data_IF_423169084735
#
_entry.id   IF_423169084735
#
_cell.length_a   1.000
_cell.length_b   1.000
_cell.length_c   1.000
_cell.angle_alpha   90.00
_cell.angle_beta   90.00
_cell.angle_gamma   90.00
#
_symmetry.space_group_name_H-M   'P 1'
#
loop_
_entity.id
_entity.type
_entity.pdbx_description
1 polymer ?
#
# COMPACT_ATOMS: atom_id res chain seq x y z
N UNK A 1 2.34 -8.32 1.00
CA UNK A 1 2.96 -8.92 2.07
C UNK A 1 2.37 -10.24 2.47
N UNK A 2 1.48 -10.67 3.11
CA UNK A 2 0.86 -11.84 3.62
C UNK A 2 0.85 -12.79 2.56
N UNK A 3 0.28 -12.64 1.15
CA UNK A 3 0.38 -13.70 0.28
C UNK A 3 1.57 -14.10 -0.21
N UNK A 4 2.58 -13.50 -0.41
CA UNK A 4 3.92 -13.78 -0.59
C UNK A 4 4.81 -14.54 0.13
N UNK A 5 4.47 -13.89 1.36
CA UNK A 5 4.77 -14.99 2.94
C UNK A 5 4.16 -15.86 3.46
N UNK A 6 3.24 -16.27 2.70
CA UNK A 6 2.46 -16.95 3.22
C UNK A 6 2.63 -18.43 3.70
N UNK A 7 3.00 -19.18 4.85
CA UNK A 7 3.36 -20.49 4.96
C UNK A 7 2.96 -21.38 4.50
N UNK A 8 3.47 -22.14 4.05
CA UNK A 8 3.01 -23.62 2.69
C UNK A 8 1.80 -24.62 3.72
N UNK A 9 1.87 -24.34 4.85
CA UNK A 9 0.76 -25.15 5.91
C UNK A 9 -0.47 -24.62 5.60
N UNK A 10 -0.63 -23.07 4.88
CA UNK A 10 -1.85 -21.99 4.68
C UNK A 10 -2.26 -22.66 2.81
N UNK A 11 -3.36 -23.18 2.65
CA UNK A 11 -3.28 -22.90 1.24
C UNK A 11 -4.50 -22.03 0.61
N UNK A 12 -3.62 -21.42 -0.52
CA UNK A 12 -4.17 -20.64 -1.77
C UNK A 12 -5.47 -20.42 -1.25
N UNK A 13 -6.57 -21.20 -1.46
CA UNK A 13 -8.12 -21.89 -1.77
C UNK A 13 -8.29 -21.26 0.10
N UNK A 14 -7.74 -21.79 1.27
CA UNK A 14 -8.27 -21.42 2.13
C UNK A 14 -7.55 -19.58 2.88
N UNK A 15 -6.57 -19.35 2.04
CA UNK A 15 -6.70 -17.79 2.31
C UNK A 15 -6.77 -16.54 1.31
N UNK A 16 -7.42 -17.20 0.48
CA UNK A 16 -8.38 -16.03 -0.51
C UNK A 16 -9.72 -16.32 -0.81
N UNK A 17 -10.32 -17.79 -0.73
CA UNK A 17 -11.86 -18.17 -0.38
C UNK A 17 -11.94 -18.47 -1.96
N UNK A 18 -13.02 -19.14 -2.37
CA UNK A 18 -13.22 -19.43 -3.54
C UNK A 18 -14.02 -18.22 -4.46
N UNK A 19 -13.95 -18.46 -5.85
CA UNK A 19 -14.49 -17.40 -6.58
C UNK A 19 -15.35 -17.81 -7.46
N UNK A 20 -16.51 -17.17 -7.09
CA UNK A 20 -17.94 -17.24 -8.18
C UNK A 20 -17.93 -15.65 -8.27
N UNK A 21 -18.17 -16.08 -10.10
CA UNK A 21 -18.35 -15.40 -10.74
C UNK A 21 -20.06 -15.36 -11.44
N UNK A 22 -20.67 -16.13 -11.23
CA UNK A 22 -21.97 -15.66 -10.86
C UNK A 22 -22.87 -15.09 -9.47
N UNK A 23 -22.80 -14.06 -9.92
CA UNK A 23 -23.50 -13.06 -8.32
C UNK A 23 -24.66 -13.63 -8.44
N UNK A 24 -25.48 -14.69 -8.78
CA UNK A 24 -26.94 -14.52 -8.21
C UNK A 24 -26.72 -15.92 -7.80
N UNK A 25 -25.42 -16.58 -7.21
CA UNK A 25 -25.02 -17.31 -6.55
C UNK A 25 -24.59 -17.08 -4.96
N UNK A 26 -24.25 -15.51 -5.06
CA UNK A 26 -23.33 -15.16 -3.88
C UNK A 26 -25.17 -14.57 -3.00
N UNK A 27 -25.33 -15.85 -1.92
CA UNK A 27 -26.59 -15.75 -0.94
C UNK A 27 -26.25 -15.02 0.48
N UNK A 28 -26.79 -14.79 1.29
CA UNK A 28 -26.26 -14.27 2.45
C UNK A 28 -25.19 -15.60 3.36
N UNK A 29 -25.89 -16.88 3.26
CA UNK A 29 -25.47 -17.90 3.22
C UNK A 29 -24.10 -18.37 2.97
N UNK A 30 -23.72 -17.90 1.91
CA UNK A 30 -22.23 -18.05 1.19
C UNK A 30 -22.02 -16.93 1.28
N UNK A 31 -22.17 -15.62 1.53
CA UNK A 31 -21.31 -14.57 1.86
C UNK A 31 -21.11 -14.43 3.38
N UNK A 32 -21.48 -14.42 4.43
CA UNK A 32 -21.29 -15.37 5.71
C UNK A 32 -20.41 -16.17 6.08
N UNK A 33 -20.13 -16.97 5.43
CA UNK A 33 -18.80 -17.53 5.32
C UNK A 33 -17.53 -17.38 5.25
N UNK A 34 -16.88 -17.61 6.33
CA UNK A 34 -15.04 -17.21 6.38
C UNK A 34 -14.72 -17.99 7.39
N UNK A 35 -13.45 -18.80 6.66
CA UNK A 35 -12.51 -19.62 6.82
C UNK A 35 -11.54 -18.50 8.21
N UNK A 36 -11.08 -19.44 9.11
CA UNK A 36 -10.31 -18.98 9.98
C UNK A 36 -8.93 -18.08 9.31
N UNK A 37 -8.15 -19.01 8.35
CA UNK A 37 -7.31 -18.81 7.74
C UNK A 37 -7.30 -17.20 6.42
N UNK A 38 -9.13 -17.25 6.35
CA UNK A 38 -8.94 -16.10 5.21
C UNK A 38 -8.41 -15.32 5.31
N UNK A 39 -7.96 -14.22 4.14
CA UNK A 39 -7.34 -12.88 4.44
C UNK A 39 -8.49 -11.82 4.88
N UNK A 40 -9.49 -12.47 4.56
CA UNK A 40 -10.87 -11.47 4.90
C UNK A 40 -11.27 -11.01 6.68
N UNK A 41 -10.54 -12.27 7.02
CA UNK A 41 -10.21 -11.66 8.42
C UNK A 41 -10.07 -10.73 9.02
N UNK A 42 -8.78 -10.12 8.30
CA UNK A 42 -8.44 -8.73 8.61
C UNK A 42 -9.06 -7.37 8.69
N UNK A 43 -10.35 -7.32 7.52
CA UNK A 43 -10.70 -6.37 7.81
C UNK A 43 -12.09 -6.44 8.48
N UNK A 44 -12.18 -7.45 8.87
CA UNK A 44 -13.46 -7.91 10.30
C UNK A 44 -12.78 -7.48 11.40
N UNK A 45 -11.68 -7.71 11.54
CA UNK A 45 -11.01 -7.41 13.24
C UNK A 45 -9.78 -6.10 12.96
N UNK A 46 -9.79 -5.05 11.94
CA UNK A 46 -8.96 -4.02 11.59
C UNK A 46 -9.46 -2.60 12.19
N UNK A 47 -10.81 -3.11 13.31
CA UNK A 47 -11.65 -1.58 13.84
C UNK A 47 -10.92 -0.60 14.90
N UNK A 48 -11.20 0.45 15.02
CA UNK A 48 -10.81 1.42 15.78
C UNK A 48 -10.94 1.05 17.20
N UNK A 49 -12.28 0.42 17.43
CA UNK A 49 -11.92 0.08 18.95
C UNK A 49 -11.22 -1.52 19.29
N UNK A 50 -11.13 -2.67 18.57
CA UNK A 50 -9.79 -3.17 18.52
C UNK A 50 -8.83 -2.80 18.90
N UNK A 51 -8.05 -1.54 17.83
CA UNK A 51 -7.05 -0.99 17.53
C UNK A 51 -6.91 -0.22 19.14
N UNK A 52 -8.06 0.65 19.52
CA UNK A 52 -7.44 1.50 20.78
C UNK A 52 -7.35 0.05 21.97
N UNK A 53 -8.09 -0.95 22.14
CA UNK A 53 -7.54 -2.06 23.17
C UNK A 53 -6.97 -2.13 23.11
N UNK A 54 -6.08 -2.45 22.19
CA UNK A 54 -4.66 -3.38 21.71
C UNK A 54 -3.44 -2.04 22.59
N UNK A 55 -4.06 -0.77 21.67
CA UNK A 55 -2.72 0.46 22.27
C UNK A 55 -2.96 0.66 23.65
N UNK A 56 -4.09 0.52 24.30
CA UNK A 56 -4.43 0.54 25.85
C UNK A 56 -4.01 -0.22 26.89
N UNK A 57 -3.85 -1.65 26.28
CA UNK A 57 -3.22 -2.81 26.82
C UNK A 57 -1.53 -2.42 27.09
N UNK A 58 -1.00 -2.19 25.74
CA UNK A 58 0.55 -2.07 25.56
C UNK A 58 0.66 -0.89 26.72
N UNK A 59 0.08 0.52 26.50
CA UNK A 59 0.58 1.24 27.55
C UNK A 59 0.11 1.28 28.79
N UNK A 60 -0.98 0.06 30.04
CA UNK A 60 -1.06 -0.40 31.03
C UNK A 60 -0.06 -0.91 30.66
N UNK A 61 0.42 -2.49 30.02
CA UNK A 61 1.47 -3.42 31.09
C UNK A 61 2.90 -2.68 30.51
N UNK A 62 3.18 -1.81 29.82
CA UNK A 62 4.44 -1.14 29.33
C UNK A 62 5.50 -2.21 28.73
N UNK A 63 5.00 -3.04 27.93
CA UNK A 63 5.19 -4.14 27.20
C UNK A 63 6.16 -3.47 26.13
N UNK A 64 5.43 -2.22 24.91
CA UNK A 64 6.28 -1.89 24.24
C UNK A 64 6.11 -0.64 24.77
N UNK A 65 7.92 0.10 24.13
CA UNK A 65 7.88 1.45 23.99
C UNK A 65 6.65 1.71 23.41
N UNK A 66 6.71 3.29 23.64
CA UNK A 66 4.82 4.14 22.59
C UNK A 66 5.72 3.86 20.83
N UNK A 67 7.15 4.01 20.65
CA UNK A 67 7.13 3.80 18.97
C UNK A 67 7.43 2.28 18.23
N UNK A 68 6.75 1.58 19.19
CA UNK A 68 6.97 -0.14 18.79
C UNK A 68 5.62 -0.33 18.89
N UNK A 69 4.57 0.60 19.57
CA UNK A 69 3.07 0.25 19.92
C UNK A 69 2.20 -0.32 18.97
N UNK A 70 2.21 0.52 17.37
CA UNK A 70 1.67 0.46 16.55
C UNK A 70 1.95 -0.32 15.57
N UNK A 71 3.32 -1.00 15.76
CA UNK A 71 4.27 -2.26 15.18
C UNK A 71 3.35 -3.48 15.40
N UNK A 72 3.43 -3.48 16.91
CA UNK A 72 3.15 -4.51 17.72
C UNK A 72 1.33 -4.38 17.43
N UNK A 73 0.23 -3.35 16.82
CA UNK A 73 -1.07 -3.99 16.93
C UNK A 73 -0.85 -4.57 15.17
N UNK A 74 -0.22 -4.12 14.19
CA UNK A 74 -0.38 -4.57 13.11
C UNK A 74 0.42 -6.25 12.91
N UNK A 75 1.28 -6.40 14.10
CA UNK A 75 1.74 -7.71 13.93
C UNK A 75 0.42 -8.77 14.70
N UNK A 76 -0.16 -7.94 15.40
CA UNK A 76 -1.21 -9.90 15.96
C UNK A 76 -2.30 -9.13 15.17
N UNK A 77 -2.71 -7.84 15.21
CA UNK A 77 -4.12 -8.00 14.15
C UNK A 77 -4.29 -8.63 12.62
N UNK A 78 -3.43 -8.10 12.26
CA UNK A 78 -2.48 -8.43 10.69
C UNK A 78 -1.81 -9.81 10.44
N UNK A 79 -0.71 -9.90 11.30
CA UNK A 79 0.15 -11.10 10.92
C UNK A 79 0.18 -12.39 11.64
N UNK A 80 -0.24 -12.13 12.97
CA UNK A 80 -0.03 -13.36 14.06
C UNK A 80 -0.73 -14.23 13.93
N UNK A 81 -2.06 -14.36 12.94
CA UNK A 81 -2.76 -15.45 12.13
C UNK A 81 -2.35 -16.01 11.60
N UNK A 82 -1.51 -15.86 10.62
CA UNK A 82 -0.88 -16.32 9.39
C UNK A 82 0.76 -16.66 10.06
N UNK A 83 0.81 -16.96 11.15
CA UNK A 83 2.03 -17.20 11.87
C UNK A 83 3.45 -16.34 11.28
N UNK A 84 2.85 -15.10 11.05
CA UNK A 84 3.97 -13.83 10.01
C UNK A 84 4.66 -13.20 11.69
N UNK A 85 4.05 -13.29 12.85
CA UNK A 85 4.29 -12.39 13.95
C UNK A 85 4.45 -13.12 15.06
N UNK A 86 5.37 -13.18 15.48
CA UNK A 86 6.09 -14.24 16.87
C UNK A 86 6.89 -13.54 17.83
N UNK A 87 6.84 -12.35 18.45
CA UNK A 87 7.10 -11.41 19.39
C UNK A 87 8.00 -12.61 20.41
N UNK A 88 8.76 -12.24 20.94
CA UNK A 88 9.68 -12.22 21.85
C UNK A 88 9.37 -12.03 23.29
N UNK A 89 9.87 -11.92 24.26
CA UNK A 89 9.80 -11.44 25.90
C UNK A 89 9.58 -9.54 25.83
N UNK A 90 10.35 -9.42 24.77
CA UNK A 90 10.45 -7.97 24.77
C UNK A 90 9.63 -7.49 23.99
N UNK A 91 8.87 -8.33 22.88
CA UNK A 91 7.56 -7.51 22.12
C UNK A 91 8.34 -7.81 20.57
N UNK A 92 9.58 -7.82 20.72
CA UNK A 92 10.03 -7.91 19.38
C UNK A 92 9.93 -9.03 18.44
N UNK A 93 9.42 -9.41 17.09
CA UNK A 93 9.71 -10.35 16.32
C UNK A 93 11.29 -10.34 16.33
N UNK A 94 11.92 -11.62 16.54
CA UNK A 94 13.47 -11.96 16.23
C UNK A 94 13.91 -12.54 14.90
N UNK A 95 12.56 -12.24 13.86
CA UNK A 95 12.83 -13.11 12.37
C UNK A 95 12.89 -11.51 12.09
N UNK A 96 14.15 -11.08 10.94
CA UNK A 96 14.50 -10.09 9.89
C UNK A 96 13.67 -11.17 8.57
N UNK A 97 12.83 -10.39 7.41
CA UNK A 97 12.50 -10.81 6.09
C UNK A 97 13.57 -10.83 4.85
N UNK A 98 13.54 -12.39 4.11
CA UNK A 98 14.08 -12.22 2.77
C UNK A 98 13.64 -12.79 1.38
N UNK A 99 14.02 -12.94 0.95
CA UNK A 99 13.90 -13.42 -0.69
C UNK A 99 13.44 -14.73 -0.46
N UNK A 100 13.35 -15.39 -1.25
CA UNK A 100 13.09 -17.31 -1.34
C UNK A 100 14.56 -17.87 -0.69
N UNK A 101 14.16 -19.01 -0.21
CA UNK A 101 14.85 -19.52 0.61
C UNK A 101 16.07 -19.94 0.07
N UNK A 102 15.90 -20.17 -0.88
CA UNK A 102 16.94 -20.24 -2.18
C UNK A 102 18.36 -18.98 -2.20
N UNK A 103 17.47 -17.79 -2.45
CA UNK A 103 18.10 -16.77 -2.52
C UNK A 103 19.35 -16.40 -0.94
N UNK A 104 18.24 -16.69 0.31
CA UNK A 104 18.60 -16.71 1.58
C UNK A 104 19.75 -17.86 2.04
N UNK A 105 19.63 -19.00 1.30
CA UNK A 105 20.84 -19.95 1.54
C UNK A 105 22.06 -19.70 0.45
N UNK A 106 22.03 -18.93 -0.83
CA UNK A 106 23.02 -18.75 -1.76
C UNK A 106 23.68 -17.70 -1.59
N UNK A 107 23.24 -16.53 -0.68
CA UNK A 107 23.58 -15.41 -0.55
C UNK A 107 24.10 -14.88 1.32
N UNK A 108 22.63 -14.47 1.82
CA UNK A 108 23.30 -13.77 3.13
C UNK A 108 23.56 -14.94 3.79
N UNK A 109 23.05 -16.02 3.98
CA UNK A 109 23.73 -16.85 4.83
C UNK A 109 25.23 -17.71 4.48
N UNK A 110 25.86 -17.55 3.43
CA UNK A 110 27.22 -17.84 3.33
C UNK A 110 27.78 -16.38 3.78
N UNK A 111 27.43 -15.36 3.85
CA UNK A 111 27.99 -14.05 4.32
C UNK A 111 27.89 -14.05 4.88
N UNK A 112 27.01 -14.85 6.06
CA UNK A 112 26.79 -14.18 7.27
C UNK A 112 26.59 -15.57 8.05
N UNK A 113 27.73 -16.39 8.58
CA UNK A 113 27.31 -17.69 9.52
C UNK A 113 26.89 -17.70 10.51
N UNK A 114 27.12 -16.75 11.54
CA UNK A 114 26.23 -16.27 12.55
C UNK A 114 24.93 -16.40 12.34
N UNK A 115 23.98 -16.49 11.18
CA UNK A 115 22.64 -16.72 11.55
C UNK A 115 22.47 -17.67 10.26
N UNK A 116 21.06 -18.19 11.40
CA UNK A 116 19.68 -19.36 10.54
C UNK A 116 19.10 -18.98 10.12
N UNK A 117 18.48 -20.16 9.07
CA UNK A 117 17.17 -20.13 8.59
C UNK A 117 15.99 -19.86 9.53
N UNK A 118 15.87 -19.78 10.22
CA UNK A 118 15.16 -19.48 11.30
C UNK A 118 15.14 -18.06 11.46
N UNK A 119 16.17 -17.49 11.13
CA UNK A 119 16.22 -15.88 11.76
C UNK A 119 15.35 -14.83 10.39
N UNK A 120 15.05 -15.64 9.68
CA UNK A 120 13.96 -15.08 8.78
C UNK A 120 12.92 -15.72 8.03
N UNK A 121 11.73 -14.70 8.05
CA UNK A 121 10.84 -15.29 6.57
C UNK A 121 11.26 -15.15 5.31
N UNK A 122 10.82 -16.42 5.04
CA UNK A 122 11.26 -16.37 3.56
C UNK A 122 9.94 -16.27 1.95
N UNK A 123 10.36 -15.34 1.34
CA UNK A 123 9.17 -15.80 -0.11
C UNK A 123 9.00 -16.58 -0.27
N UNK A 124 7.50 -17.57 -0.06
CA UNK A 124 7.08 -18.77 -0.81
C UNK A 124 7.37 -18.90 -2.09
N UNK A 125 8.31 -19.36 -2.96
CA UNK A 125 8.56 -20.27 -4.00
C UNK A 125 6.77 -19.38 -5.27
N UNK A 126 7.62 -19.14 -6.45
CA UNK A 126 6.35 -18.88 -7.24
C UNK A 126 5.70 -17.67 -6.58
N UNK A 127 5.85 -17.11 -5.80
CA UNK A 127 5.43 -15.75 -5.11
C UNK A 127 4.88 -14.63 -6.26
N UNK A 128 4.42 -13.31 -6.14
CA UNK A 128 5.10 -12.44 -7.07
C UNK A 128 6.14 -11.97 -6.02
N UNK A 129 7.12 -10.60 -6.24
CA UNK A 129 7.81 -9.91 -5.74
C UNK A 129 6.97 -8.79 -5.05
N UNK A 130 7.18 -8.93 -3.35
CA UNK A 130 6.51 -7.38 -2.91
C UNK A 130 7.17 -6.56 -3.11
N UNK A 131 6.39 -5.51 -3.16
CA UNK A 131 7.09 -4.11 -2.67
C UNK A 131 6.11 -3.42 -2.01
N UNK A 132 6.89 -3.24 -0.57
CA UNK A 132 6.42 -2.42 0.33
C UNK A 132 6.80 -1.04 0.31
N UNK A 133 5.78 -0.27 0.68
CA UNK A 133 6.30 1.54 0.59
C UNK A 133 6.04 1.95 1.65
N UNK A 134 6.84 2.78 2.29
CA UNK A 134 6.58 3.91 3.27
C UNK A 134 7.06 5.29 3.12
N UNK A 135 7.43 6.01 3.80
CA UNK A 135 8.22 7.02 3.73
C UNK A 135 8.49 7.92 4.73
N UNK A 136 10.10 8.76 4.50
CA UNK A 136 10.76 9.22 5.32
C UNK A 136 10.72 10.30 5.44
N UNK A 137 10.59 11.05 6.85
CA UNK A 137 10.90 12.16 6.90
C UNK A 137 12.46 12.86 6.58
N UNK A 138 12.93 13.76 5.66
CA UNK A 138 13.80 14.61 5.27
C UNK A 138 14.44 15.12 6.26
N UNK A 139 13.12 15.66 7.07
CA UNK A 139 14.13 16.23 8.47
C UNK A 139 13.23 16.83 9.59
N UNK A 140 13.20 17.09 10.70
CA UNK A 140 12.52 16.87 11.85
C UNK A 140 11.55 18.07 11.65
N UNK A 141 11.33 18.71 10.68
CA UNK A 141 10.60 20.48 10.80
C UNK A 141 9.21 19.87 10.97
N UNK A 142 8.28 20.90 11.09
CA UNK A 142 6.73 19.96 10.83
C UNK A 142 6.20 20.45 9.19
N UNK A 143 7.75 21.42 8.37
CA UNK A 143 7.23 21.56 7.15
C UNK A 143 7.84 20.70 6.24
N UNK A 144 8.71 19.60 6.65
CA UNK A 144 9.62 18.39 6.47
C UNK A 144 8.87 18.05 5.21
N UNK A 145 9.74 17.51 3.78
CA UNK A 145 8.75 16.81 2.90
C UNK A 145 9.07 15.66 3.38
N UNK A 146 8.33 14.57 2.58
CA UNK A 146 8.73 12.71 2.61
C UNK A 146 9.49 12.35 1.64
N UNK A 147 10.59 11.40 1.66
CA UNK A 147 10.80 10.90 0.66
C UNK A 147 10.44 9.54 0.39
N UNK A 148 10.37 8.72 -0.77
CA UNK A 148 10.37 7.37 -0.61
C UNK A 148 11.36 6.36 0.19
N UNK A 149 10.79 5.64 0.78
CA UNK A 149 11.61 4.44 1.29
C UNK A 149 10.81 3.42 1.02
N UNK A 150 11.12 2.26 0.35
CA UNK A 150 10.65 0.84 -0.22
C UNK A 150 11.54 -0.33 0.52
N UNK A 151 10.40 -1.81 0.76
CA UNK A 151 11.21 -2.81 1.17
C UNK A 151 11.02 -3.52 0.26
N UNK A 152 11.59 -4.73 -0.21
CA UNK A 152 11.38 -6.02 -1.08
C UNK A 152 11.44 -7.04 0.07
N UNK A 153 12.85 -7.25 -0.09
CA UNK A 153 14.09 -7.52 1.05
C UNK A 153 15.01 -7.04 0.98
N UNK A 154 15.24 -6.34 0.08
CA UNK A 154 16.14 -5.10 0.22
C UNK A 154 15.20 -3.95 0.67
N UNK A 155 16.14 -3.11 1.64
CA UNK A 155 15.10 -1.69 1.87
C UNK A 155 16.02 -0.64 2.10
N UNK A 156 15.34 0.95 1.87
CA UNK A 156 15.92 1.98 1.88
C UNK A 156 15.02 3.07 0.82
N UNK A 157 16.10 3.56 0.78
CA UNK A 157 15.55 5.23 -0.21
C UNK A 157 16.34 5.16 -1.61
N UNK A 158 16.11 4.39 -2.66
CA UNK A 158 17.16 4.21 -3.66
C UNK A 158 17.71 5.94 -4.17
N UNK A 159 16.48 6.86 -4.20
CA UNK A 159 17.34 8.44 -5.17
C UNK A 159 18.12 8.58 -3.98
N UNK A 160 19.34 9.46 -4.45
CA UNK A 160 20.24 10.25 -3.02
C UNK A 160 19.72 11.78 -2.69
N UNK A 161 19.21 11.73 -1.94
CA UNK A 161 18.93 13.37 -1.26
C UNK A 161 19.33 13.83 -0.09
N UNK A 162 19.84 15.05 -0.55
CA UNK A 162 21.10 16.22 0.40
C UNK A 162 20.90 17.01 0.51
N UNK A 163 20.78 16.84 2.34
CA UNK A 163 19.89 18.20 3.28
C UNK A 163 21.14 18.35 4.04
N UNK A 164 22.46 18.89 3.50
CA UNK A 164 23.66 19.00 4.86
C UNK A 164 23.41 20.24 5.57
N UNK A 165 22.35 21.05 5.79
CA UNK A 165 21.60 22.15 6.99
C UNK A 165 21.44 20.94 8.03
N UNK A 166 21.01 19.85 7.68
CA UNK A 166 19.76 19.22 8.58
C UNK A 166 20.34 17.53 9.26
N UNK A 167 20.16 16.51 8.28
CA UNK A 167 20.52 15.32 8.57
C UNK A 167 21.30 14.78 7.33
N UNK A 168 22.18 15.78 6.73
CA UNK A 168 23.03 14.96 5.47
C UNK A 168 22.82 14.55 4.25
N UNK A 169 23.23 13.55 4.21
CA UNK A 169 23.15 12.47 2.63
C UNK A 169 22.07 11.26 3.15
N UNK A 170 20.82 11.15 2.50
CA UNK A 170 20.01 10.32 2.68
C UNK A 170 19.81 9.15 1.21
N UNK A 171 20.00 8.16 1.49
CA UNK A 171 19.52 6.89 0.62
C UNK A 171 20.64 6.46 -0.40
N UNK A 172 20.54 7.09 -1.62
CA UNK A 172 21.66 6.36 -2.78
C UNK A 172 22.13 4.48 -2.97
N UNK A 173 20.98 3.94 -2.31
CA UNK A 173 20.55 2.40 -2.33
C UNK A 173 19.90 1.91 -1.27
N UNK A 174 20.01 0.26 -1.39
CA UNK A 174 19.21 -0.43 -0.54
C UNK A 174 20.09 -1.44 -0.19
N UNK A 175 19.85 -1.81 1.60
CA UNK A 175 20.24 -2.64 2.30
C UNK A 175 19.55 -3.93 2.36
N UNK A 176 20.01 -4.99 2.96
CA UNK A 176 19.71 -6.23 3.19
C UNK A 176 18.63 -5.71 5.03
N UNK A 177 17.53 -6.36 4.86
CA UNK A 177 16.74 -6.01 6.30
C UNK A 177 17.50 -6.03 7.17
N UNK A 178 18.57 -7.71 7.56
CA UNK A 178 19.13 -7.83 8.43
C UNK A 178 20.25 -6.61 8.87
N UNK A 179 20.57 -5.69 8.01
CA UNK A 179 21.28 -4.69 8.13
C UNK A 179 20.49 -3.45 8.73
N UNK A 180 19.41 -3.54 8.34
CA UNK A 180 17.93 -2.16 8.82
C UNK A 180 18.72 -1.77 10.63
N UNK A 181 18.83 -0.73 10.92
CA UNK A 181 19.07 -0.40 12.45
C UNK A 181 20.80 -0.36 12.95
N UNK A 182 21.15 -1.10 11.51
CA UNK A 182 22.64 -0.87 12.29
C UNK A 182 23.76 0.43 11.45
N UNK A 183 25.01 0.07 11.90
CA UNK A 183 25.93 0.97 11.87
C UNK A 183 26.73 0.68 11.05
N UNK A 184 27.04 1.42 9.45
CA UNK A 184 27.88 1.28 8.97
C UNK A 184 29.40 1.15 8.94
N UNK A 185 30.74 0.35 9.12
CA UNK A 185 31.59 -0.28 9.36
C UNK A 185 33.16 0.25 8.37
N UNK A 186 32.91 -0.69 7.35
CA UNK A 186 33.80 -0.49 6.49
C UNK A 186 33.25 -1.42 5.33
N UNK A 187 33.81 -1.02 4.18
CA UNK A 187 33.68 -1.99 2.90
C UNK A 187 34.29 -3.24 2.69
N UNK A 188 33.83 -4.18 2.16
CA UNK A 188 34.20 -5.33 2.17
C UNK A 188 34.66 -5.61 1.08
N UNK A 189 34.55 -4.65 -0.30
CA UNK A 189 34.93 -5.12 -1.47
C UNK A 189 33.59 -5.91 -1.99
N UNK A 190 33.44 -6.01 -3.54
CA UNK A 190 32.72 -6.43 -4.48
C UNK A 190 31.03 -6.19 -4.31
N UNK A 191 31.24 -4.79 -4.12
CA UNK A 191 29.49 -3.79 -3.53
C UNK A 191 29.14 -4.39 -2.14
N UNK A 192 29.92 -5.08 -1.59
CA UNK A 192 29.59 -5.28 -0.14
C UNK A 192 30.20 -4.59 1.03
N UNK A 193 28.97 -4.28 1.93
CA UNK A 193 29.57 -3.48 3.42
C UNK A 193 29.51 -4.57 4.63
N UNK A 194 30.26 -3.98 5.87
CA UNK A 194 30.43 -4.48 6.68
C UNK A 194 29.59 -3.76 7.84
N UNK A 195 29.27 -3.85 8.60
CA UNK A 195 27.96 -3.26 9.75
C UNK A 195 27.96 -3.39 10.66
N UNK A 196 27.55 -2.82 12.01
CA UNK A 196 27.76 -2.99 13.20
C UNK A 196 25.93 -4.41 13.08
N UNK A 197 25.79 -4.98 14.41
CA UNK A 197 24.84 -5.87 14.66
C UNK A 197 23.67 -4.62 15.05
N UNK A 198 22.80 -5.07 14.28
CA UNK A 198 21.58 -3.56 15.03
C UNK A 198 20.91 -4.11 16.51
N UNK A 199 20.98 -3.69 16.59
CA UNK A 199 20.38 -3.70 18.43
C UNK A 199 19.17 -4.03 18.47
N UNK A 200 18.19 -4.15 17.16
CA UNK A 200 16.73 -4.75 17.48
C UNK A 200 16.32 -5.21 15.74
N UNK A 201 15.85 -6.55 15.74
CA UNK A 201 15.77 -7.12 14.61
C UNK A 201 14.55 -5.78 13.82
N UNK A 202 14.53 -5.48 12.44
CA UNK A 202 13.31 -5.27 11.78
C UNK A 202 12.43 -5.84 10.80
N UNK A 203 11.72 -6.48 11.06
CA UNK A 203 10.99 -7.39 10.99
C UNK A 203 9.68 -7.35 10.04
N UNK A 204 8.77 -8.07 9.25
CA UNK A 204 7.53 -7.95 8.70
C UNK A 204 6.39 -6.67 9.21
N UNK A 205 6.53 -6.96 10.80
CA UNK A 205 5.26 -5.88 11.35
C UNK A 205 6.07 -4.60 11.35
N UNK A 206 7.05 -4.46 11.43
CA UNK A 206 7.89 -2.87 11.20
C UNK A 206 7.95 -2.13 9.88
N UNK A 207 7.78 -2.88 8.47
CA UNK A 207 7.42 -2.46 7.55
C UNK A 207 6.10 -2.71 7.56
N UNK A 208 5.54 -3.37 7.60
CA UNK A 208 3.95 -3.09 7.92
C UNK A 208 3.44 -2.19 7.97
N UNK A 209 3.98 -2.00 9.51
CA UNK A 209 2.79 -1.49 10.46
C UNK A 209 3.29 0.58 9.67
N UNK A 210 5.13 0.30 9.33
CA UNK A 210 5.69 2.21 8.81
C UNK A 210 4.65 2.25 7.50
N UNK A 211 4.43 1.08 6.79
CA UNK A 211 3.26 1.37 5.52
C UNK A 211 2.05 1.84 5.67
N UNK A 212 1.37 1.62 6.70
CA UNK A 212 0.07 1.95 7.82
C UNK A 212 -0.11 2.54 8.29
N UNK A 213 0.87 3.45 8.77
CA UNK A 213 0.77 4.76 9.96
C UNK A 213 -0.59 5.74 10.03
N UNK A 214 -0.75 6.03 8.76
CA UNK A 214 -1.32 7.04 8.99
C UNK A 214 -3.17 7.10 10.09
N UNK A 215 -3.41 5.65 10.58
CA UNK A 215 -4.45 5.76 11.56
C UNK A 215 -3.54 6.37 13.13
N UNK A 216 -2.20 5.86 13.08
CA UNK A 216 -1.26 6.39 14.36
C UNK A 216 -1.21 7.41 14.33
N UNK A 217 -1.09 8.27 13.04
CA UNK A 217 -0.62 9.67 12.80
C UNK A 217 -2.16 10.30 13.34
N UNK A 218 -3.67 9.94 13.29
CA UNK A 218 -4.51 10.78 13.16
C UNK A 218 -4.47 10.48 14.97
N UNK A 219 -4.19 8.95 15.40
CA UNK A 219 -4.63 8.51 16.86
C UNK A 219 -3.89 9.68 17.55
N UNK A 220 -2.48 9.98 17.46
CA UNK A 220 -1.45 10.97 18.27
C UNK A 220 -1.95 12.38 17.75
N UNK A 221 -2.79 12.62 16.84
CA UNK A 221 -3.57 14.30 16.99
C UNK A 221 -4.58 14.58 17.83
N UNK A 222 -5.79 13.33 17.85
CA UNK A 222 -7.38 13.25 18.26
C UNK A 222 -6.84 13.11 19.77
N UNK A 223 -5.46 11.92 20.50
CA UNK A 223 -5.22 11.77 21.49
C UNK A 223 -3.82 11.97 22.33
N UNK A 224 -3.65 12.84 22.36
CA UNK A 224 -2.11 13.62 22.95
C UNK A 224 -1.45 12.44 23.92
N UNK A 225 -2.35 11.82 25.12
CA UNK A 225 -1.82 11.12 25.71
C UNK A 225 -1.32 9.91 24.87
N UNK A 226 -1.82 8.88 24.17
CA UNK A 226 -1.40 8.32 23.46
C UNK A 226 -0.39 9.06 22.29
N UNK A 227 0.59 9.72 22.36
CA UNK A 227 1.70 10.10 21.73
C UNK A 227 3.28 8.83 21.24
N UNK A 228 3.78 9.16 20.27
CA UNK A 228 4.85 8.63 20.38
C UNK A 228 4.81 6.99 19.35
N UNK A 229 3.80 7.02 19.33
CA UNK A 229 2.97 5.47 17.99
C UNK A 229 4.10 5.53 16.86
N UNK A 230 4.54 7.10 16.18
CA UNK A 230 5.57 7.24 14.98
C UNK A 230 6.98 6.52 15.66
N UNK A 231 7.34 5.60 14.79
CA UNK A 231 8.87 5.37 15.02
C UNK A 231 9.56 5.92 14.26
N UNK A 232 11.19 5.73 14.87
CA UNK A 232 12.29 6.37 14.37
C UNK A 232 13.04 4.69 14.32
N UNK A 233 13.75 4.64 13.16
CA UNK A 233 15.16 3.43 12.87
C UNK A 233 16.10 4.48 12.53
N UNK A 234 17.32 3.67 13.25
CA UNK A 234 18.56 4.22 12.87
C UNK A 234 18.85 3.48 11.34
N UNK A 235 19.16 4.60 10.30
CA UNK A 235 19.38 4.29 8.92
C UNK A 235 20.71 5.01 8.34
N UNK A 236 21.73 4.41 7.55
CA UNK A 236 23.08 4.86 7.45
C UNK A 236 22.54 5.47 5.40
N UNK A 237 23.12 6.28 4.96
CA UNK A 237 22.58 6.53 3.33
C UNK A 237 24.01 5.11 2.77
N UNK A 238 23.21 4.77 1.54
CA UNK A 238 24.00 3.78 1.18
C UNK A 238 25.05 4.54 0.58
N UNK A 239 24.74 5.80 -0.56
CA UNK A 239 25.84 6.68 -1.11
C UNK A 239 26.34 7.24 -0.36
N UNK A 240 27.66 7.43 -0.03
CA UNK A 240 28.34 8.51 0.75
C UNK A 240 28.40 8.00 1.70
N UNK A 241 28.41 6.81 2.22
CA UNK A 241 28.29 6.28 3.73
C UNK A 241 29.41 6.10 4.41
N UNK A 242 30.77 6.34 3.69
CA UNK A 242 32.18 6.35 4.44
C UNK A 242 32.00 7.78 5.28
N UNK A 243 31.21 8.65 4.47
CA UNK A 243 31.40 10.26 4.79
C UNK A 243 30.19 10.61 5.80
N UNK A 244 29.05 9.73 6.23
CA UNK A 244 27.91 10.28 6.73
C UNK A 244 27.51 9.32 8.22
N UNK A 245 27.22 9.63 9.16
CA UNK A 245 26.87 9.39 9.97
C UNK A 245 25.61 8.46 10.05
N UNK A 246 25.08 7.41 11.05
CA UNK A 246 24.21 6.93 10.86
C UNK A 246 23.32 7.43 11.35
N UNK A 247 21.61 8.34 11.15
CA UNK A 247 20.61 8.91 11.91
C UNK A 247 19.92 8.11 12.18
N UNK A 248 18.95 8.64 13.33
CA UNK A 248 17.25 8.11 13.52
C UNK A 248 16.21 8.56 12.82
N UNK A 249 15.81 8.56 11.84
CA UNK A 249 14.80 8.63 10.69
C UNK A 249 13.58 8.60 11.63
N UNK A 250 12.57 9.42 11.42
CA UNK A 250 11.12 9.45 11.37
C UNK A 250 10.38 8.96 10.55
N UNK A 251 9.80 7.55 10.42
CA UNK A 251 9.11 7.14 9.46
C UNK A 251 7.64 7.73 9.36
N UNK A 252 6.88 7.60 8.28
CA UNK A 252 5.09 7.88 7.61
C UNK A 252 4.96 6.76 7.12
N UNK A 253 3.33 6.84 6.97
CA UNK A 253 2.31 5.96 6.17
C UNK A 253 3.42 6.29 4.71
N UNK A 254 3.37 5.12 3.67
CA UNK A 254 3.69 5.65 2.02
C UNK A 254 2.63 6.35 1.68
N UNK A 255 1.24 6.29 1.89
CA UNK A 255 0.03 7.10 1.05
C UNK A 255 0.02 8.60 1.28
N UNK A 256 0.47 9.14 2.22
CA UNK A 256 1.31 10.36 2.34
C UNK A 256 1.82 11.20 1.71
N UNK A 257 2.69 9.68 0.71
CA UNK A 257 3.19 10.39 -0.42
C UNK A 257 2.86 9.83 -1.82
N UNK A 258 2.14 8.70 -1.58
CA UNK A 258 2.06 8.32 -3.07
C UNK A 258 1.01 6.85 -2.43
N UNK A 259 -0.16 7.06 -2.75
CA UNK A 259 -1.21 6.01 -2.30
C UNK A 259 -1.73 5.05 -3.57
N UNK A 260 -0.93 5.05 -4.89
CA UNK A 260 -0.78 3.83 -5.85
C UNK A 260 -0.28 3.06 -5.93
N UNK A 261 0.96 3.26 -5.65
CA UNK A 261 1.89 2.13 -5.41
C UNK A 261 2.31 1.79 -6.96
N UNK A 262 2.69 2.69 -7.46
CA UNK A 262 2.73 2.81 -8.88
C UNK A 262 4.27 3.36 -9.22
N UNK A 263 5.08 4.32 -8.84
CA UNK A 263 5.95 4.90 -8.44
C UNK A 263 6.89 3.46 -8.73
N UNK A 264 7.28 2.67 -7.74
CA UNK A 264 8.28 1.81 -7.52
C UNK A 264 8.52 1.03 -8.65
N UNK A 265 7.21 0.75 -9.53
CA UNK A 265 7.53 -0.14 -10.39
C UNK A 265 7.54 0.63 -11.76
N UNK A 266 7.23 1.93 -11.57
CA UNK A 266 7.90 2.81 -13.33
C UNK A 266 9.22 3.09 -12.87
N UNK A 267 9.88 3.27 -11.69
CA UNK A 267 11.40 3.44 -11.73
C UNK A 267 12.10 1.79 -11.99
N UNK A 268 11.09 0.93 -11.68
CA UNK A 268 11.91 -0.66 -11.98
C UNK A 268 11.69 -0.95 -13.83
N UNK A 269 11.07 0.27 -14.46
CA UNK A 269 10.96 0.17 -16.09
C UNK A 269 10.00 -0.62 -15.80
N UNK A 270 8.83 -1.27 -15.64
CA UNK A 270 7.39 -2.39 -15.52
C UNK A 270 6.93 -1.72 -16.53
N UNK A 271 6.36 -1.97 -17.38
CA UNK A 271 6.02 -1.88 -18.99
C UNK A 271 4.35 -1.68 -18.91
N UNK A 272 3.54 -2.69 -17.83
CA UNK A 272 2.68 -2.91 -17.83
C UNK A 272 2.04 -2.83 -16.79
N UNK A 273 0.89 -2.26 -15.78
CA UNK A 273 0.46 -1.88 -14.73
C UNK A 273 -1.19 -2.27 -15.13
N UNK A 274 -1.33 -3.10 -13.65
CA UNK A 274 -2.56 -3.08 -12.75
C UNK A 274 -2.51 -1.98 -11.72
N UNK A 275 -3.87 -1.07 -11.92
CA UNK A 275 -3.55 -0.46 -10.67
C UNK A 275 -4.89 -0.35 -9.93
N UNK A 276 -4.62 -0.68 -8.89
CA UNK A 276 -6.70 -0.80 -8.16
C UNK A 276 -6.96 0.53 -7.49
N UNK A 277 -7.83 1.01 -7.79
CA UNK A 277 -7.84 2.44 -7.32
C UNK A 277 -9.11 2.61 -6.30
N UNK A 278 -9.10 2.08 -4.88
CA UNK A 278 -9.57 1.57 -3.68
C UNK A 278 -9.84 3.02 -3.38
N UNK A 279 -10.99 3.27 -3.00
CA UNK A 279 -11.36 4.87 -2.28
C UNK A 279 -12.51 4.90 -1.98
N UNK A 280 -13.21 5.83 -1.30
CA UNK A 280 -14.28 6.07 -0.36
C UNK A 280 -15.00 7.15 -1.51
N UNK A 281 -14.15 7.56 -2.44
CA UNK A 281 -14.57 8.71 -3.76
C UNK A 281 -14.94 7.91 -4.60
N UNK A 282 -16.29 7.56 -5.29
CA UNK A 282 -16.86 7.36 -6.18
C UNK A 282 -16.22 7.94 -7.47
N UNK A 283 -16.52 7.58 -8.88
CA UNK A 283 -16.34 8.23 -9.90
C UNK A 283 -18.09 9.40 -10.18
N UNK A 284 -17.85 10.64 -9.66
CA UNK A 284 -19.15 11.45 -9.75
C UNK A 284 -19.16 13.03 -11.03
N UNK A 285 -20.34 13.76 -11.30
CA UNK A 285 -20.28 14.52 -11.47
C UNK A 285 -20.68 15.68 -10.68
N UNK A 286 -19.93 16.35 -10.46
CA UNK A 286 -19.56 17.95 -9.63
C UNK A 286 -21.05 19.00 -10.60
N UNK A 287 -22.42 18.69 -9.86
CA UNK A 287 -23.61 19.22 -10.46
C UNK A 287 -23.16 20.91 -10.46
N UNK A 288 -22.70 21.54 -10.04
CA UNK A 288 -22.64 23.13 -10.61
C UNK A 288 -21.56 23.29 -11.56
N UNK A 289 -20.22 22.38 -11.57
CA UNK A 289 -19.72 22.91 -12.97
C UNK A 289 -19.25 21.89 -14.09
N UNK A 290 -20.07 20.22 -13.86
CA UNK A 290 -20.42 19.25 -14.76
C UNK A 290 -19.03 18.72 -14.50
N UNK A 291 -18.13 19.23 -14.08
CA UNK A 291 -16.25 18.07 -13.71
C UNK A 291 -17.02 16.88 -13.11
N UNK A 292 -16.07 15.56 -13.81
CA UNK A 292 -16.04 14.60 -13.61
C UNK A 292 -14.97 14.50 -11.99
N UNK A 293 -15.55 14.31 -11.15
CA UNK A 293 -15.01 14.03 -9.87
C UNK A 293 -14.64 12.15 -9.50
N UNK A 294 -13.59 12.46 -9.31
CA UNK A 294 -12.60 10.80 -9.37
C UNK A 294 -11.67 10.76 -7.81
N UNK A 295 -11.08 9.68 -7.29
CA UNK A 295 -10.41 9.87 -6.11
C UNK A 295 -8.89 10.09 -6.47
N UNK A 296 -8.92 11.35 -5.02
CA UNK A 296 -7.33 12.23 -4.84
C UNK A 296 -6.27 11.99 -5.27
N UNK A 297 -6.10 10.51 -5.39
CA UNK A 297 -4.85 10.14 -5.18
C UNK A 297 -4.70 9.63 -7.12
N UNK A 298 -5.01 9.95 -7.98
CA UNK A 298 -4.88 9.80 -9.24
C UNK A 298 -4.48 11.34 -9.84
N UNK A 299 -5.27 12.69 -9.55
CA UNK A 299 -4.38 13.64 -9.97
C UNK A 299 -3.47 14.08 -9.82
N UNK A 300 -2.58 13.50 -8.68
CA UNK A 300 -1.69 14.00 -8.63
C UNK A 300 0.12 13.52 -9.32
N UNK A 301 -1.08 11.84 -10.23
CA UNK A 301 0.13 11.34 -11.09
C UNK A 301 0.18 12.11 -12.41
N UNK A 302 -0.86 13.23 -12.38
CA UNK A 302 -0.45 14.15 -13.46
C UNK A 302 -0.64 15.62 -13.36
N UNK A 303 0.43 15.58 -12.44
CA UNK A 303 0.74 16.82 -11.70
C UNK A 303 -0.71 18.06 -11.02
N UNK A 304 -1.13 17.65 -11.16
CA UNK A 304 -2.98 18.08 -10.75
C UNK A 304 -2.84 17.93 -8.82
N UNK A 305 -3.58 18.68 -8.15
CA UNK A 305 -4.57 18.33 -6.82
C UNK A 305 -6.07 17.78 -7.04
N UNK A 306 -6.16 17.09 -5.68
CA UNK A 306 -7.30 16.67 -5.45
C UNK A 306 -8.42 17.71 -6.65
N UNK A 307 -10.20 17.10 -6.51
CA UNK A 307 -10.62 18.27 -6.86
C UNK A 307 -10.92 19.12 -5.78
N UNK A 308 -11.05 20.25 -6.07
CA UNK A 308 -11.19 21.68 -5.59
C UNK A 308 -12.42 22.15 -5.34
N UNK A 309 -13.40 21.88 -4.27
CA UNK A 309 -14.48 22.67 -4.10
C UNK A 309 -14.20 23.94 -4.65
N UNK A 310 -13.75 25.31 -4.23
CA UNK A 310 -13.50 25.76 -4.29
C UNK A 310 -13.43 26.80 -5.30
N UNK A 311 -12.44 26.00 -6.44
CA UNK A 311 -12.46 26.44 -7.48
C UNK A 311 -13.46 25.30 -8.71
N UNK A 312 -13.98 24.86 -8.12
CA UNK A 312 -14.46 23.42 -8.71
C UNK A 312 -14.01 22.95 -9.61
N UNK A 313 -12.70 22.43 -9.98
CA UNK A 313 -11.30 22.06 -10.49
C UNK A 313 -10.60 21.16 -10.46
N UNK A 314 -9.50 20.81 -10.93
CA UNK A 314 -8.50 20.49 -11.07
C UNK A 314 -7.32 21.40 -10.85
N UNK A 315 -6.97 22.02 -9.89
CA UNK A 315 -5.70 23.08 -10.24
C UNK A 315 -4.08 22.36 -9.91
N UNK A 316 -3.55 22.86 -10.98
CA UNK A 316 -1.99 22.32 -10.79
C UNK A 316 -1.64 22.52 -9.67
N UNK A 317 -0.71 21.93 -9.59
CA UNK A 317 0.33 21.67 -8.55
C UNK A 317 1.57 22.83 -8.71
N UNK A 318 0.99 24.27 -8.38
CA UNK A 318 1.63 25.58 -8.09
C UNK A 318 2.61 25.61 -6.81
N UNK A 319 3.45 26.72 -6.57
CA UNK A 319 4.12 26.77 -5.69
C UNK A 319 3.44 27.55 -4.43
N UNK A 320 2.28 27.28 -4.77
CA UNK A 320 0.76 28.19 -3.98
C UNK A 320 -0.13 27.55 -3.56
N UNK A 321 -0.81 26.86 -2.28
CA UNK A 321 -1.44 25.73 -2.15
C UNK A 321 -2.68 26.54 -2.48
N UNK A 322 -3.48 26.36 -3.31
CA UNK A 322 -5.44 26.94 -3.76
C UNK A 322 -6.26 26.54 -3.01
N UNK A 323 -5.74 24.79 -2.51
CA UNK A 323 -6.76 23.95 -2.04
C UNK A 323 -6.34 23.67 -0.98
N UNK A 324 -7.23 23.60 0.32
CA UNK A 324 -6.42 23.79 2.06
C UNK A 324 -6.28 22.48 1.88
N UNK A 325 -7.04 21.74 1.36
CA UNK A 325 -7.23 19.94 2.18
C UNK A 325 -6.04 18.88 1.47
N UNK A 326 -5.87 19.95 -0.12
CA UNK A 326 -4.89 19.02 -0.72
C UNK A 326 -3.26 19.15 0.00
N UNK A 327 -3.09 17.67 -0.04
CA UNK A 327 -1.91 17.60 0.38
C UNK A 327 -0.68 18.03 -0.48
N UNK A 328 0.21 19.17 0.57
CA UNK A 328 1.06 19.34 -0.37
C UNK A 328 2.57 18.58 -0.92
N UNK A 329 2.68 17.32 -0.48
CA UNK A 329 3.39 16.01 -0.42
C UNK A 329 3.35 15.47 -1.49
N UNK A 330 2.37 15.51 -2.30
CA UNK A 330 1.66 14.91 -3.73
C UNK A 330 2.34 16.02 -4.87
N UNK A 331 2.24 17.02 -4.60
CA UNK A 331 3.37 18.23 -5.28
C UNK A 331 4.45 17.63 -5.99
N UNK A 332 5.11 15.99 -5.72
CA UNK A 332 6.06 15.38 -5.60
C UNK A 332 5.42 13.81 -7.28
N UNK A 333 4.28 14.10 -7.62
CA UNK A 333 3.75 12.88 -7.80
C UNK A 333 3.36 12.55 -9.86
N UNK A 334 3.96 13.68 -9.75
CA UNK A 334 3.72 13.71 -11.62
C UNK A 334 4.86 12.52 -11.89
N UNK A 335 4.37 12.15 -12.84
CA UNK A 335 4.64 11.20 -13.28
C UNK A 335 4.31 10.90 -15.57
N UNK A 336 3.02 11.16 -15.41
CA UNK A 336 2.08 11.51 -16.52
C UNK A 336 1.96 12.62 -16.93
N UNK A 337 1.71 13.09 -18.49
CA UNK A 337 1.43 14.35 -18.72
C UNK A 337 0.08 14.23 -18.25
N UNK A 338 -0.18 15.63 -18.28
CA UNK A 338 -1.32 16.38 -17.40
C UNK A 338 -2.80 16.33 -18.93
N UNK A 339 -2.42 16.19 -19.71
CA UNK A 339 -3.51 16.52 -21.16
C UNK A 339 -3.98 15.05 -20.88
N UNK A 340 -3.36 13.84 -20.89
CA UNK A 340 -3.92 12.70 -20.46
C UNK A 340 -4.69 12.43 -19.34
N UNK A 341 -4.90 12.98 -18.10
CA UNK A 341 -6.04 12.84 -16.96
C UNK A 341 -7.74 12.98 -17.92
N UNK A 342 -7.41 13.99 -18.75
CA UNK A 342 -9.38 14.20 -19.43
C UNK A 342 -9.57 12.79 -19.96
N UNK A 343 -9.40 12.01 -20.61
CA UNK A 343 -8.84 10.98 -21.19
C UNK A 343 -9.40 9.81 -20.41
N UNK A 344 -8.79 10.00 -18.89
CA UNK A 344 -9.06 8.84 -17.94
C UNK A 344 -10.00 9.19 -17.63
N UNK A 345 -10.92 10.34 -16.73
CA UNK A 345 -12.29 10.68 -16.14
C UNK A 345 -13.12 10.30 -16.84
N UNK A 346 -12.98 10.58 -18.36
CA UNK A 346 -14.47 10.29 -19.79
C UNK A 346 -14.24 8.96 -19.63
N UNK A 347 -13.53 7.96 -20.20
CA UNK A 347 -13.13 6.85 -19.48
C UNK A 347 -14.05 6.34 -18.55
N UNK A 348 -13.32 6.09 -16.80
CA UNK A 348 -14.21 6.09 -15.98
C UNK A 348 -15.71 6.51 -15.88
N UNK A 349 -15.83 8.18 -16.40
CA UNK A 349 -17.05 8.06 -16.60
C UNK A 349 -18.48 7.38 -17.50
N UNK A 350 -17.49 6.98 -18.60
CA UNK A 350 -18.40 6.43 -19.59
C UNK A 350 -18.73 4.66 -19.54
N UNK A 351 -17.36 4.22 -18.57
CA UNK A 351 -17.88 3.24 -18.16
C UNK A 351 -18.66 2.82 -17.03
N UNK A 352 -19.20 3.55 -15.78
CA UNK A 352 -19.83 4.42 -14.80
C UNK A 352 -21.43 4.14 -15.66
N UNK A 353 -21.38 4.99 -16.36
CA UNK A 353 -22.84 5.88 -17.49
C UNK A 353 -23.55 4.15 -17.57
N UNK A 354 -22.59 3.38 -18.17
CA UNK A 354 -23.10 1.78 -19.15
C UNK A 354 -23.20 0.67 -17.78
N UNK A 355 -23.44 1.42 -16.64
CA UNK A 355 -23.36 0.29 -15.25
C UNK A 355 -22.34 -0.99 -15.08
N UNK A 356 -21.02 -0.49 -16.14
CA UNK A 356 -20.40 -2.00 -15.90
C UNK A 356 -18.78 -1.36 -15.23
N UNK A 357 -18.14 -2.81 -15.27
CA UNK A 357 -17.00 -2.40 -14.29
C UNK A 357 -15.88 -1.07 -14.88
N UNK A 358 -15.44 -0.43 -13.95
CA UNK A 358 -14.36 0.70 -14.44
C UNK A 358 -13.37 0.27 -14.72
N UNK A 359 -13.28 -0.33 -15.81
CA UNK A 359 -11.90 -0.75 -16.20
C UNK A 359 -11.41 0.19 -17.27
N UNK A 360 -10.23 1.03 -17.49
CA UNK A 360 -9.72 2.04 -18.38
C UNK A 360 -8.55 1.88 -18.69
N UNK A 361 -8.05 1.23 -19.53
CA UNK A 361 -6.74 1.15 -20.57
C UNK A 361 -6.08 2.33 -20.79
N UNK A 362 -4.76 2.58 -20.67
CA UNK A 362 -3.87 3.76 -21.41
C UNK A 362 -2.87 3.30 -21.55
N UNK A 363 -2.73 3.84 -22.68
CA UNK A 363 -0.63 4.01 -22.83
C UNK A 363 -0.55 5.15 -22.68
N UNK A 364 0.49 5.80 -22.00
CA UNK A 364 0.96 6.80 -21.03
C UNK A 364 2.58 6.62 -21.26
N UNK A 365 3.19 8.14 -21.77
CA UNK A 365 4.11 8.23 -21.95
C UNK A 365 4.82 9.00 -20.34
N UNK A 366 5.99 8.14 -19.56
CA UNK A 366 6.29 8.23 -18.49
C UNK A 366 7.45 9.46 -18.30
N UNK A 367 7.21 10.25 -17.68
CA UNK A 367 8.05 11.60 -17.24
C UNK A 367 8.94 10.82 -16.48
N UNK A 368 10.06 11.81 -16.08
CA UNK A 368 10.98 11.50 -15.49
C UNK A 368 10.42 12.09 -14.59
N UNK A 369 11.11 11.85 -13.09
CA UNK A 369 10.94 12.07 -11.95
C UNK A 369 12.13 11.72 -10.87
N UNK A 370 12.89 12.62 -10.92
CA UNK A 370 13.89 12.29 -9.88
C UNK A 370 13.78 11.97 -8.14
N UNK A 371 12.49 12.83 -8.16
CA UNK A 371 12.35 12.25 -6.58
C UNK A 371 11.78 10.65 -6.36
N UNK A 372 11.32 9.92 -7.10
CA UNK A 372 10.83 8.44 -7.12
C UNK A 372 11.96 7.48 -7.76
N UNK A 373 12.77 8.27 -8.24
CA UNK A 373 13.57 7.33 -8.96
C UNK A 373 13.59 7.42 -10.65
N UNK A 374 12.45 7.58 -10.91
CA UNK A 374 11.80 7.20 -12.19
C UNK A 374 12.18 8.02 -13.35
N UNK A 375 13.15 6.78 -14.67
CA UNK A 375 13.38 7.52 -15.45
C UNK A 375 12.36 7.84 -16.66
N UNK A 376 12.37 8.63 -17.41
CA UNK A 376 11.76 9.08 -18.51
C UNK A 376 11.10 7.53 -19.35
N UNK A 377 10.37 7.50 -19.53
CA UNK A 377 9.95 6.15 -20.97
C UNK A 377 9.21 6.41 -21.98
N UNK A 378 9.21 5.86 -23.04
CA UNK A 378 8.52 6.16 -23.93
C UNK A 378 6.96 5.78 -24.08
N UNK A 379 6.68 4.45 -23.17
CA UNK A 379 4.96 4.03 -23.23
C UNK A 379 5.51 3.47 -21.98
N UNK A 380 4.18 3.43 -21.03
CA UNK A 380 3.88 2.48 -20.22
C UNK A 380 2.57 2.31 -20.54
N UNK A 381 1.34 1.00 -20.23
CA UNK A 381 0.30 0.18 -20.52
C UNK A 381 -0.28 0.11 -18.79
N UNK A 382 -1.18 0.77 -18.80
CA UNK A 382 -1.75 1.02 -17.65
C UNK A 382 -3.16 0.57 -17.75
N UNK A 383 -3.66 -0.35 -16.81
CA UNK A 383 -4.86 -0.47 -16.81
C UNK A 383 -5.66 -0.01 -15.29
N UNK A 384 -6.18 1.03 -15.10
CA UNK A 384 -7.12 1.68 -13.78
C UNK A 384 -8.17 0.71 -13.68
N UNK A 385 -8.53 0.35 -12.76
CA UNK A 385 -9.43 -0.81 -11.89
C UNK A 385 -9.69 -0.02 -10.98
N UNK A 386 -11.12 0.58 -11.00
CA UNK A 386 -11.65 1.48 -10.29
C UNK A 386 -12.56 1.13 -9.69
N UNK A 387 -12.57 1.21 -8.28
CA UNK A 387 -13.48 0.27 -7.67
C UNK A 387 -14.90 1.49 -7.04
N UNK A 388 -15.84 0.92 -7.53
CA UNK A 388 -17.38 1.82 -7.25
C UNK A 388 -18.06 0.92 -7.78
N UNK A 389 -19.61 0.99 -7.97
CA UNK A 389 -20.57 0.21 -7.72
C UNK A 389 -21.08 0.18 -9.57
N UNK A 390 -20.67 -1.56 -9.59
CA UNK A 390 -21.07 -1.61 -10.55
C UNK A 390 -22.57 -2.10 -10.69
N UNK A 391 -23.24 -1.79 -11.45
CA UNK A 391 -24.97 -2.36 -11.58
C UNK A 391 -25.01 -3.51 -12.02
N UNK A 392 -24.28 -3.79 -13.14
CA UNK A 392 -24.21 -4.98 -14.03
C UNK A 392 -24.51 -6.31 -13.14
N UNK A 393 -23.37 -6.44 -11.82
CA UNK A 393 -22.59 -7.11 -11.25
C UNK A 393 -24.08 -6.75 -10.29
N UNK A 394 -24.59 -5.16 -9.33
CA UNK A 394 -25.51 -5.72 -8.48
C UNK A 394 -27.18 -6.38 -8.69
N UNK A 395 -27.40 -5.78 -9.62
CA UNK A 395 -28.70 -6.84 -10.10
C UNK A 395 -28.72 -7.96 -10.18
N UNK A 396 -27.80 -8.43 -10.45
CA UNK A 396 -27.79 -9.99 -10.30
C UNK A 396 -27.66 -10.67 -8.94
N UNK A 397 -27.66 -10.23 -7.79
CA UNK A 397 -27.16 -10.51 -6.68
C UNK A 397 -28.86 -10.90 -6.05
N UNK A 398 -29.40 -12.17 -5.68
CA UNK A 398 -30.38 -11.84 -4.99
C UNK A 398 -31.09 -11.20 -4.21
N UNK A 399 -32.20 -10.54 -3.78
CA UNK A 399 -32.59 -9.17 -3.01
C UNK A 399 -32.66 -9.09 -2.08
N UNK A 400 -32.31 -10.78 -1.48
CA UNK A 400 -32.06 -10.29 0.47
C UNK A 400 -30.85 -10.03 0.18
N UNK A 401 -29.95 -10.48 -0.67
CA UNK A 401 -28.48 -10.13 -0.43
C UNK A 401 -28.23 -8.15 -0.54
N UNK A 402 -28.82 -8.09 -1.44
CA UNK A 402 -28.87 -6.33 -2.11
C UNK A 402 -29.07 -5.87 -0.50
N UNK A 403 -30.63 -5.74 0.03
CA UNK A 403 -31.02 -5.23 1.36
C UNK A 403 -30.09 -5.04 1.86
N UNK A 404 -29.30 -6.42 2.29
CA UNK A 404 -28.49 -6.69 3.43
C UNK A 404 -27.26 -5.51 3.36
N UNK A 405 -26.32 -5.62 2.33
CA UNK A 405 -25.35 -4.96 1.47
C UNK A 405 -26.06 -3.58 1.73
N UNK A 406 -26.93 -3.12 1.72
CA UNK A 406 -27.20 -1.92 1.74
C UNK A 406 -27.73 -1.35 3.26
N UNK A 407 -27.91 -2.40 4.16
CA UNK A 407 -28.33 -1.54 5.18
C UNK A 407 -26.57 -2.09 5.96
N UNK A 408 -25.79 -2.60 5.70
CA UNK A 408 -24.53 -2.72 6.38
C UNK A 408 -23.67 -1.62 5.99
N UNK A 409 -23.81 -1.20 4.53
CA UNK A 409 -22.81 -0.06 4.31
C UNK A 409 -22.93 1.10 4.78
N UNK A 410 -23.95 1.10 5.20
CA UNK A 410 -23.69 3.01 5.65
C UNK A 410 -23.27 4.20 4.79
N UNK A 411 -23.87 4.00 3.57
CA UNK A 411 -23.87 4.70 2.69
C UNK A 411 -23.39 4.32 1.39
N UNK A 412 -22.15 3.65 0.97
CA UNK A 412 -21.77 3.54 -0.06
C UNK A 412 -21.25 2.40 -0.82
N UNK A 413 -21.52 1.47 -0.42
CA UNK A 413 -20.65 0.22 -1.13
C UNK A 413 -20.91 0.07 -2.59
N UNK A 414 -19.35 -0.01 -3.05
CA UNK A 414 -18.12 -1.24 -2.78
C UNK A 414 -17.24 -0.13 -1.78
N UNK A 415 -17.03 1.26 -1.64
CA UNK A 415 -16.67 2.32 -1.22
C UNK A 415 -16.26 3.09 0.38
N UNK A 416 -15.00 1.94 0.66
CA UNK A 416 -14.68 2.74 2.43
C UNK A 416 -13.37 3.32 2.35
N UNK A 417 -13.35 4.27 3.39
CA UNK A 417 -12.25 4.85 4.30
C UNK A 417 -11.45 4.20 4.95
N UNK A 418 -10.03 4.24 4.75
CA UNK A 418 -9.09 3.27 5.32
C UNK A 418 -8.64 3.59 6.66
N UNK A 419 -8.98 4.99 6.93
CA UNK A 419 -9.09 5.17 9.16
C UNK A 419 -9.99 4.86 9.73
N UNK A 420 -11.40 5.24 9.26
CA UNK A 420 -12.34 4.54 10.37
C UNK A 420 -13.20 3.53 9.95
N UNK A 421 -13.17 3.33 8.79
CA UNK A 421 -14.40 2.10 8.06
C UNK A 421 -13.78 0.73 8.06
N UNK A 422 -12.83 0.33 8.60
CA UNK A 422 -11.58 -1.06 8.43
C UNK A 422 -12.54 -2.19 9.51
N UNK A 423 -13.36 -1.90 9.37
CA UNK A 423 -14.67 -3.27 10.63
C UNK A 423 -15.67 -3.78 9.62
N UNK A 424 -15.25 -4.49 8.84
CA UNK A 424 -16.22 -4.84 7.93
C UNK A 424 -16.62 -6.23 8.14
N UNK A 425 -18.10 -6.68 8.08
CA UNK A 425 -18.52 -7.95 8.23
C UNK A 425 -18.19 -9.08 7.62
N UNK A 426 -18.72 -9.87 7.46
CA UNK A 426 -18.14 -11.40 6.66
C UNK A 426 -19.05 -10.80 5.08
N UNK A 427 -20.40 -10.68 5.24
CA UNK A 427 -21.38 -10.42 4.14
C UNK A 427 -20.40 -9.19 3.34
N UNK A 428 -20.02 -7.98 3.59
CA UNK A 428 -19.18 -7.01 3.08
C UNK A 428 -18.37 -7.31 2.73
N UNK A 429 -16.86 -8.29 3.33
CA UNK A 429 -15.74 -8.46 3.34
C UNK A 429 -16.09 -9.47 2.14
N UNK A 430 -16.49 -10.34 1.18
CA UNK A 430 -17.24 -11.63 0.68
C UNK A 430 -17.50 -10.70 -0.37
N UNK A 431 -18.44 -10.06 -0.36
CA UNK A 431 -18.95 -9.53 -1.05
C UNK A 431 -18.31 -8.15 -1.77
N UNK A 432 -17.30 -7.71 -1.34
CA UNK A 432 -16.14 -6.94 -1.68
C UNK A 432 -15.27 -7.88 -2.74
N UNK A 433 -14.60 -8.75 -1.76
CA UNK A 433 -13.49 -9.52 -2.75
C UNK A 433 -14.33 -10.70 -3.79
N UNK A 434 -15.83 -10.64 -3.93
CA UNK A 434 -16.38 -11.61 -5.22
C UNK A 434 -16.43 -10.38 -6.31
N UNK A 435 -16.58 -9.12 -6.00
CA UNK A 435 -17.00 -7.96 -6.66
C UNK A 435 -16.01 -7.71 -7.77
N UNK A 436 -14.81 -7.87 -6.49
CA UNK A 436 -12.91 -7.69 -7.01
C UNK A 436 -12.96 -8.87 -8.22
N UNK A 437 -13.03 -9.90 -8.05
CA UNK A 437 -13.39 -11.05 -8.87
C UNK A 437 -13.65 -10.43 -10.48
N UNK A 438 -15.03 -10.49 -9.85
CA UNK A 438 -16.27 -10.63 -11.26
C UNK A 438 -15.87 -8.90 -11.89
N UNK A 439 -15.19 -8.37 -11.67
CA UNK A 439 -14.51 -7.29 -12.09
C UNK A 439 -13.21 -7.51 -13.41
N UNK A 440 -12.53 -8.37 -12.83
CA UNK A 440 -11.19 -9.09 -13.60
C UNK A 440 -11.40 -9.85 -14.27
N UNK A 441 -12.51 -10.69 -14.33
CA UNK A 441 -12.52 -12.30 -14.17
C UNK A 441 -13.55 -12.61 -15.35
N UNK A 442 -14.98 -12.37 -14.75
CA UNK A 442 -16.01 -12.59 -15.57
C UNK A 442 -16.04 -12.55 -17.41
N UNK A 443 -17.30 -12.73 -17.89
CA UNK A 443 -17.59 -12.54 -19.30
C UNK A 443 -17.86 -11.58 -19.54
N UNK A 444 -18.45 -10.58 -18.28
CA UNK A 444 -19.08 -9.54 -18.22
C UNK A 444 -18.56 -8.48 -19.67
N UNK A 445 -19.74 -7.91 -20.59
CA UNK A 445 -19.53 -6.80 -21.56
C UNK A 445 -19.52 -5.55 -21.07
N UNK A 446 -20.33 -5.42 -20.39
CA UNK A 446 -20.84 -3.78 -19.38
C UNK A 446 -19.27 -3.17 -19.51
N UNK A 447 -19.78 -2.30 -19.79
CA UNK A 447 -18.52 -1.21 -19.18
C UNK A 447 -17.48 -1.31 -20.73
N UNK A 448 -16.90 -2.16 -20.70
CA UNK A 448 -15.99 -2.37 -21.97
C UNK A 448 -16.47 -1.92 -23.15
N UNK A 449 -15.68 -1.25 -23.98
CA UNK A 449 -15.01 -0.66 -25.47
C UNK A 449 -15.29 -1.47 -25.75
N UNK A 450 -15.45 -1.86 -27.41
CA UNK A 450 -15.69 -3.06 -28.17
C UNK A 450 -16.38 -4.56 -27.75
N UNK A 451 -17.20 -4.38 -27.18
CA UNK A 451 -17.85 -5.54 -26.49
C UNK A 451 -16.82 -6.91 -26.19
N UNK A 452 -15.33 -6.46 -25.48
CA UNK A 452 -14.47 -7.28 -25.02
C UNK A 452 -14.95 -7.66 -23.11
N UNK A 453 -15.06 -9.19 -22.81
CA UNK A 453 -15.23 -9.14 -21.41
C UNK A 453 -14.69 -8.59 -20.52
N UNK A 454 -14.71 -8.34 -19.27
CA UNK A 454 -13.83 -7.76 -18.22
C UNK A 454 -12.67 -9.08 -18.08
N UNK A 455 -12.83 -10.36 -18.56
CA UNK A 455 -11.40 -11.09 -18.69
C UNK A 455 -10.43 -10.91 -19.88
N UNK A 456 -10.98 -10.49 -20.51
CA UNK A 456 -10.14 -10.38 -22.30
C UNK A 456 -9.55 -8.81 -22.30
N UNK A 457 -10.14 -7.75 -21.35
CA UNK A 457 -9.66 -6.77 -21.32
C UNK A 457 -8.34 -6.91 -20.23
N UNK A 458 -8.38 -7.74 -19.01
CA UNK A 458 -6.86 -8.01 -18.63
C UNK A 458 -6.28 -9.00 -18.90
N UNK A 459 -6.57 -10.27 -19.52
CA UNK A 459 -5.58 -10.90 -20.34
C UNK A 459 -4.86 -10.36 -21.56
N UNK A 460 -5.53 -9.47 -22.28
CA UNK A 460 -4.94 -8.34 -23.16
C UNK A 460 -4.18 -7.31 -22.40
N UNK A 461 -3.67 -7.48 -21.47
CA UNK A 461 -2.43 -6.46 -20.95
C UNK A 461 -1.37 -7.74 -20.78
N UNK A 462 -1.47 -8.88 -21.00
CA UNK A 462 -0.31 -10.08 -20.81
C UNK A 462 -0.12 -11.03 -21.71
N UNK A 463 -0.93 -10.56 -23.05
CA UNK A 463 -0.81 -11.48 -24.28
C UNK A 463 -0.18 -10.88 -25.32
#
# INVERSE_FOLDING_TARGET
MLFTYLPTSISDDDFLGPVVLDPAQLTLDELGKMGSNNLGQVPYRLGTLPIVAELAEYRLSKRYAPADMWQAVIGKLVLKDFGLWNPDATGVDPRYFTGTTQYLAEGPLLRNPQLSSDNFYTIRDGRPLPIFNTSVFINDSVTSDLVPFEANWLLGVRGVFNQPEQLGVMGGGLIESFAMGSDYVADAGAGGVTTSVPLRVFSLNDIAGCSSMAPAQDFEEKFPEINGLVPRYPYWPVDGRESQATLSYRFADGGNLENLGIMPLLARGIARLLVFVNSDQGVNIDPESGETVVADDLPPLFGLQPFCEKTRSYPAYANEQLCEDANGMFRHNQVFDTAAFNALKQGLLAAKKSGGALLVRQTLRVLANSWFNVPAQQSVEVLWVYNDLVRAWWKQLPDETQIELDLQSVDDFPLYGTVTQLHLSYPLVNALAHLSCWNLASDSTVGNPNGQSNADVVRGMFA
#
